data_IF_292065928512
#
_entry.id   IF_292065928512
#
_cell.length_a   1.000
_cell.length_b   1.000
_cell.length_c   1.000
_cell.angle_alpha   90.00
_cell.angle_beta   90.00
_cell.angle_gamma   90.00
#
_symmetry.space_group_name_H-M   'P 1'
#
loop_
_entity.id
_entity.type
_entity.pdbx_description
1 polymer ?
#
# COMPACT_ATOMS: atom_id res chain seq x y z
N UNK A 1 66.74 -3.20 -8.24
CA UNK A 1 67.26 -3.68 -7.10
C UNK A 1 66.52 -3.71 -5.64
N UNK A 2 66.62 -4.78 -5.00
CA UNK A 2 66.96 -5.27 -3.55
C UNK A 2 65.39 -4.91 -3.09
N UNK A 3 64.73 -5.90 -2.79
CA UNK A 3 64.81 -6.99 -2.09
C UNK A 3 64.31 -6.65 -0.79
N UNK A 4 63.78 -7.57 -0.08
CA UNK A 4 63.28 -7.79 1.27
C UNK A 4 62.75 -7.02 2.47
N UNK A 5 61.65 -7.91 2.75
CA UNK A 5 61.10 -9.60 3.47
C UNK A 5 60.87 -9.04 5.25
N UNK A 6 59.95 -9.98 4.84
CA UNK A 6 59.88 -10.92 6.55
C UNK A 6 58.51 -10.77 7.27
N UNK A 7 57.52 -11.29 6.86
CA UNK A 7 57.63 -12.42 7.81
C UNK A 7 57.23 -12.90 9.59
N UNK A 8 55.80 -13.54 10.07
CA UNK A 8 55.26 -14.46 9.67
C UNK A 8 55.25 -15.08 10.94
N UNK A 9 54.50 -15.63 11.27
CA UNK A 9 54.16 -16.91 12.19
C UNK A 9 52.73 -17.41 12.77
N UNK A 10 52.54 -19.07 12.67
CA UNK A 10 51.28 -19.01 12.98
C UNK A 10 50.73 -20.28 13.94
N UNK A 11 50.15 -20.97 13.63
CA UNK A 11 49.48 -22.08 14.56
C UNK A 11 49.32 -22.24 16.38
N UNK A 12 48.17 -22.94 16.62
CA UNK A 12 47.69 -24.35 16.73
C UNK A 12 46.51 -24.33 17.08
N UNK A 13 45.16 -25.21 16.27
CA UNK A 13 45.40 -26.45 16.56
C UNK A 13 44.68 -27.11 17.62
N UNK A 14 43.24 -28.03 17.75
CA UNK A 14 42.81 -29.29 18.42
C UNK A 14 41.87 -28.70 19.09
N UNK A 15 40.95 -29.53 19.31
CA UNK A 15 40.57 -30.28 18.59
C UNK A 15 38.80 -30.55 19.36
N UNK A 16 37.93 -31.76 18.84
CA UNK A 16 36.43 -31.92 19.36
C UNK A 16 36.61 -33.31 20.35
N UNK A 17 35.31 -33.28 20.85
CA UNK A 17 35.08 -34.82 21.55
C UNK A 17 33.89 -34.42 22.25
N UNK A 18 32.86 -34.84 21.64
CA UNK A 18 32.38 -36.23 22.11
C UNK A 18 31.36 -35.74 23.74
N UNK A 19 30.33 -36.44 24.35
CA UNK A 19 29.02 -37.16 23.78
C UNK A 19 28.40 -37.82 24.98
N UNK A 20 26.69 -37.30 24.51
CA UNK A 20 26.23 -38.40 25.42
C UNK A 20 24.12 -38.50 24.77
N UNK A 21 24.45 -39.79 24.10
CA UNK A 21 22.99 -39.80 24.23
C UNK A 21 22.76 -41.27 25.71
N UNK A 22 21.75 -41.24 25.94
CA UNK A 22 21.07 -42.87 25.93
C UNK A 22 19.78 -42.46 25.21
N UNK A 23 19.04 -43.13 24.40
CA UNK A 23 18.45 -44.57 24.21
C UNK A 23 17.49 -44.64 25.51
N UNK A 24 16.15 -45.12 24.92
CA UNK A 24 14.99 -46.33 25.14
C UNK A 24 14.01 -45.44 24.85
N UNK A 25 14.09 -46.30 23.39
CA UNK A 25 13.07 -47.28 22.94
C UNK A 25 11.34 -47.10 22.78
N UNK A 26 10.20 -48.02 22.47
CA UNK A 26 9.04 -47.37 22.39
C UNK A 26 8.02 -48.44 23.33
N UNK A 27 6.66 -47.85 23.02
CA UNK A 27 5.41 -48.51 23.73
C UNK A 27 4.66 -47.68 23.60
N UNK A 28 3.54 -48.18 22.02
CA UNK A 28 2.43 -48.37 22.06
C UNK A 28 0.95 -47.87 22.39
N UNK A 29 -0.02 -47.94 22.01
CA UNK A 29 -0.84 -46.79 21.58
C UNK A 29 -2.44 -46.96 22.46
N UNK A 30 -2.92 -45.64 22.71
CA UNK A 30 -3.64 -45.43 23.41
C UNK A 30 -5.03 -45.69 22.92
N UNK A 31 -6.11 -46.65 22.96
CA UNK A 31 -7.39 -47.09 22.89
C UNK A 31 -8.27 -46.24 23.40
N UNK A 32 -9.65 -46.33 22.76
CA UNK A 32 -10.99 -45.62 23.72
C UNK A 32 -11.13 -45.22 25.42
N UNK A 33 -11.70 -44.45 25.42
CA UNK A 33 -13.61 -44.21 25.73
C UNK A 33 -13.25 -42.67 26.13
N UNK A 34 -14.26 -42.32 24.96
CA UNK A 34 -15.86 -42.17 25.54
C UNK A 34 -15.93 -41.99 27.11
N UNK A 35 -16.17 -40.89 27.27
CA UNK A 35 -16.95 -39.79 28.44
C UNK A 35 -18.39 -39.23 28.00
N UNK A 36 -19.12 -39.62 28.98
CA UNK A 36 -20.37 -39.46 28.47
C UNK A 36 -21.06 -37.48 28.88
N UNK A 37 -21.73 -37.42 28.17
CA UNK A 37 -22.59 -35.91 28.60
C UNK A 37 -23.49 -35.16 27.63
N UNK A 38 -24.25 -36.82 26.15
CA UNK A 38 -24.67 -36.49 26.09
C UNK A 38 -25.95 -37.90 25.83
N UNK A 39 -27.54 -37.71 26.05
CA UNK A 39 -28.21 -38.58 26.97
C UNK A 39 -28.55 -38.60 27.98
N UNK A 40 -28.91 -37.34 29.05
CA UNK A 40 -30.29 -37.27 29.74
C UNK A 40 -31.24 -36.09 29.57
N UNK A 41 -31.79 -36.22 28.97
CA UNK A 41 -33.31 -35.40 29.25
C UNK A 41 -34.16 -36.04 27.66
N UNK A 42 -34.27 -37.05 27.47
CA UNK A 42 -35.00 -37.21 26.90
C UNK A 42 -35.77 -38.68 27.60
N UNK A 43 -37.20 -39.37 27.62
CA UNK A 43 -37.80 -39.88 28.58
C UNK A 43 -38.27 -39.45 29.78
N UNK A 44 -38.88 -38.43 30.36
CA UNK A 44 -40.16 -38.48 31.19
C UNK A 44 -41.08 -37.81 30.39
N UNK A 45 -42.62 -38.53 30.35
CA UNK A 45 -43.66 -37.91 29.93
C UNK A 45 -43.74 -38.29 28.22
N UNK A 46 -44.47 -39.44 27.83
CA UNK A 46 -45.22 -40.22 27.67
C UNK A 46 -45.77 -40.61 27.98
N UNK A 47 -46.96 -40.05 28.48
CA UNK A 47 -48.52 -41.12 28.78
C UNK A 47 -49.71 -40.05 28.57
N UNK A 48 -50.53 -40.10 27.37
CA UNK A 48 -52.00 -39.92 27.79
C UNK A 48 -52.96 -38.57 28.23
N UNK A 49 -53.64 -37.73 27.43
CA UNK A 49 -54.90 -38.12 27.19
C UNK A 49 -55.65 -37.17 26.31
N UNK A 50 -56.06 -37.33 25.35
CA UNK A 50 -57.15 -36.60 24.42
C UNK A 50 -58.16 -36.02 24.95
N UNK A 51 -58.04 -34.92 24.74
CA UNK A 51 -59.37 -34.02 24.10
C UNK A 51 -59.28 -33.27 22.67
N UNK A 52 -59.56 -34.06 21.55
CA UNK A 52 -61.33 -33.54 21.16
C UNK A 52 -61.28 -32.01 21.10
N UNK A 53 -61.62 -31.64 19.79
CA UNK A 53 -62.34 -30.48 19.20
C UNK A 53 -62.26 -29.68 18.09
N UNK A 54 -62.28 -29.62 16.97
CA UNK A 54 -62.73 -28.20 16.80
C UNK A 54 -61.67 -28.20 15.13
N UNK A 55 -62.14 -27.93 14.37
CA UNK A 55 -62.21 -28.06 12.49
C UNK A 55 -61.18 -26.80 12.50
N UNK A 56 -60.22 -27.39 11.35
CA UNK A 56 -59.11 -26.37 10.77
C UNK A 56 -59.72 -24.90 10.04
N UNK A 57 -59.98 -23.97 10.85
CA UNK A 57 -60.36 -22.79 10.28
C UNK A 57 -59.78 -22.67 8.77
N UNK A 58 -60.50 -22.78 7.62
CA UNK A 58 -60.06 -22.04 6.31
C UNK A 58 -59.94 -20.56 6.63
N UNK A 59 -59.20 -20.02 7.25
CA UNK A 59 -58.61 -18.82 6.96
C UNK A 59 -59.36 -18.05 5.77
N UNK A 60 -60.20 -17.37 5.73
CA UNK A 60 -60.42 -16.60 4.61
C UNK A 60 -59.55 -15.37 4.79
N UNK A 61 -58.29 -15.83 3.52
CA UNK A 61 -57.12 -14.53 3.47
C UNK A 61 -57.76 -13.48 2.97
N UNK A 62 -57.72 -12.25 4.08
CA UNK A 62 -58.73 -11.36 2.97
C UNK A 62 -57.73 -10.99 1.65
N UNK A 63 -57.51 -10.44 0.88
CA UNK A 63 -56.36 -10.35 -0.18
C UNK A 63 -55.94 -9.38 0.28
N UNK A 64 -56.23 -8.07 0.50
CA UNK A 64 -55.61 -6.74 1.01
C UNK A 64 -54.47 -7.40 2.09
N UNK A 65 -54.88 -8.01 3.26
CA UNK A 65 -53.85 -8.84 4.04
C UNK A 65 -52.61 -9.80 3.71
N UNK A 66 -53.01 -10.32 2.36
CA UNK A 66 -52.11 -11.24 1.64
C UNK A 66 -51.51 -10.01 0.45
N UNK A 67 -51.78 -9.59 0.34
CA UNK A 67 -51.00 -8.45 -0.82
C UNK A 67 -49.77 -7.72 0.39
N UNK A 68 -50.68 -7.12 1.61
CA UNK A 68 -50.19 -6.46 2.28
C UNK A 68 -48.71 -7.12 3.28
N UNK A 69 -48.80 -8.66 3.29
CA UNK A 69 -47.99 -9.11 3.73
C UNK A 69 -46.50 -9.78 2.56
N UNK A 70 -47.14 -9.85 1.21
CA UNK A 70 -45.87 -9.98 0.02
C UNK A 70 -45.25 -8.57 -0.01
N UNK A 71 -45.84 -7.26 0.36
CA UNK A 71 -45.49 -6.04 -0.30
C UNK A 71 -44.00 -6.08 1.20
N UNK A 72 -44.86 -6.12 2.33
CA UNK A 72 -43.91 -6.20 3.44
C UNK A 72 -43.15 -7.22 3.49
N UNK A 73 -42.61 -8.26 2.89
CA UNK A 73 -41.69 -9.39 2.71
C UNK A 73 -40.84 -8.66 1.45
N UNK A 74 -41.09 -8.46 0.44
CA UNK A 74 -40.42 -7.60 -0.22
C UNK A 74 -39.90 -6.35 -0.08
N UNK A 75 -40.14 -5.43 0.66
CA UNK A 75 -39.54 -4.50 1.29
C UNK A 75 -38.60 -4.92 1.83
N UNK A 76 -38.86 -5.89 3.22
CA UNK A 76 -37.76 -6.35 4.23
C UNK A 76 -36.48 -7.19 3.12
N UNK A 77 -37.48 -7.92 1.94
CA UNK A 77 -36.30 -8.82 1.65
C UNK A 77 -35.18 -7.68 0.35
N UNK A 78 -36.09 -6.56 0.23
CA UNK A 78 -34.94 -5.51 -0.57
C UNK A 78 -33.74 -4.69 -0.01
N UNK A 79 -34.68 -4.11 1.15
CA UNK A 79 -33.71 -3.43 2.73
C UNK A 79 -32.30 -4.60 2.93
N UNK A 80 -32.89 -5.91 2.93
CA UNK A 80 -31.67 -6.82 3.29
C UNK A 80 -30.85 -6.93 2.51
N UNK A 81 -31.09 -7.05 0.81
CA UNK A 81 -30.27 -7.37 0.19
C UNK A 81 -29.86 -5.78 -0.21
N UNK A 82 -30.07 -4.56 0.00
CA UNK A 82 -29.40 -3.33 -0.04
C UNK A 82 -28.30 -3.38 0.81
N UNK A 83 -28.85 -3.53 2.46
CA UNK A 83 -27.74 -3.66 3.30
C UNK A 83 -26.54 -5.01 3.04
N UNK A 84 -26.53 -6.02 2.51
CA UNK A 84 -25.60 -6.71 1.93
C UNK A 84 -24.76 -6.24 1.09
N UNK A 85 -25.39 -5.09 -0.02
CA UNK A 85 -24.57 -5.11 -0.96
C UNK A 85 -23.83 -3.78 -0.63
N UNK A 86 -24.28 -3.40 0.61
CA UNK A 86 -23.62 -2.14 1.53
C UNK A 86 -22.08 -2.76 2.02
N UNK A 87 -22.14 -4.24 2.56
CA UNK A 87 -20.77 -4.94 3.31
C UNK A 87 -20.26 -5.03 2.31
N UNK A 88 -19.96 -5.29 0.84
CA UNK A 88 -19.62 -5.99 0.39
C UNK A 88 -18.33 -4.83 -0.78
N UNK A 89 -18.72 -3.07 -0.73
CA UNK A 89 -18.41 -2.46 -0.58
C UNK A 89 -17.53 -1.41 -0.21
N UNK A 90 -16.59 -1.82 0.91
CA UNK A 90 -15.95 -1.22 1.58
C UNK A 90 -14.66 -0.57 1.16
N UNK A 91 -14.41 0.48 0.98
CA UNK A 91 -13.36 0.63 0.00
C UNK A 91 -12.30 0.11 0.70
N UNK A 92 -11.28 -0.47 0.51
CA UNK A 92 -10.10 -1.00 0.90
C UNK A 92 -9.45 0.17 1.29
N UNK A 93 -8.74 0.20 2.34
CA UNK A 93 -7.56 1.15 2.43
C UNK A 93 -6.12 1.00 1.69
N UNK A 94 -5.26 1.58 0.89
CA UNK A 94 -4.57 1.27 -0.32
C UNK A 94 -3.49 1.05 0.61
N UNK A 95 -2.54 -0.02 0.11
CA UNK A 95 -2.26 -0.83 0.61
C UNK A 95 -0.18 -0.16 0.17
N UNK A 96 -0.42 0.37 -0.53
CA UNK A 96 0.72 1.35 -1.52
C UNK A 96 0.65 2.44 -2.46
N UNK A 97 1.45 2.61 -2.54
CA UNK A 97 1.59 4.06 -3.54
C UNK A 97 0.98 3.91 -4.53
N UNK A 98 1.33 3.16 -5.40
CA UNK A 98 0.53 3.17 -7.01
C UNK A 98 -1.35 2.79 -6.94
N UNK A 99 -1.32 2.41 -5.85
CA UNK A 99 -2.87 2.55 -5.67
C UNK A 99 -3.74 3.45 -5.69
N UNK A 100 -3.44 4.65 -5.54
CA UNK A 100 -3.73 5.70 -5.71
C UNK A 100 -4.17 6.33 -6.64
N UNK A 101 -5.28 7.30 -6.94
CA UNK A 101 -5.22 8.09 -8.34
C UNK A 101 -4.77 9.56 -7.99
N UNK A 102 -4.36 10.34 -8.38
CA UNK A 102 -4.24 11.94 -8.13
C UNK A 102 -4.30 12.47 -9.83
N UNK A 103 -5.00 14.03 -9.97
CA UNK A 103 -5.05 14.46 -10.75
C UNK A 103 -3.48 15.05 -11.52
N UNK A 104 -3.71 14.91 -13.11
CA UNK A 104 -3.00 15.84 -13.66
C UNK A 104 -2.56 17.37 -13.65
N UNK A 105 -1.53 17.52 -14.21
CA UNK A 105 -1.78 19.02 -14.33
C UNK A 105 -3.04 19.95 -14.81
N UNK A 106 -3.62 18.86 -15.63
CA UNK A 106 -4.84 19.55 -16.84
C UNK A 106 -6.21 18.90 -15.72
N UNK A 107 -5.94 18.64 -14.61
CA UNK A 107 -7.58 18.54 -14.02
C UNK A 107 -7.89 16.85 -13.83
N UNK A 108 -7.51 16.14 -14.82
CA UNK A 108 -7.91 15.15 -15.00
C UNK A 108 -7.57 13.81 -13.83
N UNK A 109 -8.17 13.03 -13.84
CA UNK A 109 -7.30 11.86 -12.85
C UNK A 109 -6.93 10.74 -13.56
N UNK A 110 -5.98 10.63 -12.70
CA UNK A 110 -4.89 9.55 -13.28
C UNK A 110 -5.48 8.58 -12.52
N UNK A 111 -4.66 7.28 -12.43
CA UNK A 111 -4.48 6.56 -11.73
C UNK A 111 -2.74 6.29 -11.20
N UNK A 112 -2.17 6.16 -10.60
CA UNK A 112 -0.82 5.90 -9.99
C UNK A 112 -0.27 4.50 -10.75
N UNK A 113 -1.22 3.55 -10.78
CA UNK A 113 -0.86 2.33 -11.11
C UNK A 113 0.03 1.95 -12.39
N UNK A 114 -0.41 3.26 -13.28
CA UNK A 114 0.69 3.19 -14.74
C UNK A 114 1.83 3.33 -14.09
N UNK A 115 2.65 3.52 -13.06
CA UNK A 115 3.99 3.81 -12.65
C UNK A 115 4.56 2.58 -11.97
N UNK A 116 3.63 1.60 -11.51
CA UNK A 116 4.02 0.23 -10.98
C UNK A 116 5.05 -0.50 -11.98
N UNK A 117 5.89 -1.06 -10.77
CA UNK A 117 6.75 -2.34 -11.50
C UNK A 117 8.35 -0.78 -12.09
N UNK A 118 8.17 0.02 -11.25
CA UNK A 118 9.37 1.31 -11.90
C UNK A 118 9.72 1.83 -10.27
N UNK A 119 10.63 2.11 -10.67
CA UNK A 119 11.07 3.39 -9.35
C UNK A 119 10.51 4.54 -9.56
N UNK A 120 9.93 4.91 -8.75
CA UNK A 120 9.86 6.58 -8.67
C UNK A 120 10.23 7.51 -7.54
N UNK A 121 10.80 8.61 -7.98
CA UNK A 121 11.01 9.84 -7.19
C UNK A 121 9.46 10.57 -7.31
N UNK A 122 8.84 10.70 -5.80
CA UNK A 122 8.36 11.67 -5.74
C UNK A 122 8.72 12.96 -4.97
N UNK A 123 8.21 14.05 -5.55
CA UNK A 123 8.95 15.46 -5.26
C UNK A 123 7.63 16.75 -5.01
N UNK A 124 7.84 17.26 -3.85
CA UNK A 124 7.07 18.00 -3.73
C UNK A 124 7.77 19.44 -4.17
N UNK A 125 7.20 20.26 -5.00
CA UNK A 125 8.34 21.05 -6.30
C UNK A 125 7.50 22.62 -6.18
N UNK A 126 7.81 23.58 -6.27
CA UNK A 126 7.88 24.96 -6.20
C UNK A 126 8.83 25.65 -7.77
N UNK A 127 8.25 26.93 -8.07
CA UNK A 127 8.27 27.71 -9.18
C UNK A 127 9.07 28.27 -8.81
N UNK A 128 8.98 29.56 -7.41
CA UNK A 128 9.51 30.65 -6.79
C UNK A 128 10.25 30.31 -5.52
N UNK A 129 11.22 29.50 -5.82
CA UNK A 129 12.09 28.58 -4.70
C UNK A 129 13.61 29.30 -4.72
N UNK A 130 14.46 29.69 -3.77
CA UNK A 130 15.50 29.90 -4.67
C UNK A 130 16.33 28.10 -4.51
N UNK A 131 15.92 27.04 -4.12
CA UNK A 131 16.25 25.62 -4.71
C UNK A 131 15.59 25.35 -5.81
N UNK A 132 14.39 26.04 -6.85
CA UNK A 132 14.33 25.61 -8.01
C UNK A 132 14.92 24.93 -9.29
N UNK A 133 16.32 26.14 -9.40
CA UNK A 133 16.85 25.76 -10.57
C UNK A 133 17.60 24.86 -10.26
N UNK A 134 18.16 24.58 -9.38
CA UNK A 134 19.16 23.73 -9.17
C UNK A 134 18.45 22.15 -8.98
N UNK A 135 17.15 21.95 -8.17
CA UNK A 135 16.57 20.94 -8.11
C UNK A 135 15.82 20.45 -9.51
N UNK A 136 15.30 21.39 -10.94
CA UNK A 136 14.65 21.03 -11.63
C UNK A 136 15.40 20.18 -12.61
N UNK A 137 16.81 21.25 -12.70
CA UNK A 137 17.87 20.71 -13.59
C UNK A 137 18.37 19.46 -13.27
N UNK A 138 18.37 19.22 -11.79
CA UNK A 138 19.30 17.71 -11.16
C UNK A 138 18.04 16.71 -11.36
N UNK A 139 17.11 16.86 -11.10
CA UNK A 139 15.82 15.88 -11.25
C UNK A 139 15.56 15.59 -12.84
N UNK A 140 15.78 16.63 -13.82
CA UNK A 140 15.61 16.66 -14.93
C UNK A 140 16.97 15.76 -15.94
N UNK A 141 18.15 15.60 -15.59
CA UNK A 141 19.14 15.02 -15.68
C UNK A 141 19.02 13.45 -15.09
N UNK A 142 18.31 13.20 -13.67
CA UNK A 142 18.60 11.89 -13.47
C UNK A 142 17.10 11.14 -14.37
N UNK A 143 16.20 11.82 -14.57
CA UNK A 143 15.04 11.39 -15.18
C UNK A 143 15.69 10.65 -16.69
N UNK A 144 16.59 11.44 -17.11
CA UNK A 144 16.89 11.12 -18.69
C UNK A 144 17.76 9.98 -18.34
N UNK A 145 18.90 10.02 -17.58
CA UNK A 145 19.74 9.13 -17.70
C UNK A 145 19.42 7.53 -17.49
N UNK A 146 18.27 7.79 -16.31
CA UNK A 146 17.90 6.52 -15.74
C UNK A 146 17.09 5.77 -16.39
N UNK A 147 16.81 6.50 -17.29
CA UNK A 147 15.72 5.99 -18.81
C UNK A 147 14.07 5.68 -18.14
N UNK A 148 13.22 6.06 -18.91
CA UNK A 148 11.82 6.13 -18.67
C UNK A 148 11.11 4.84 -18.14
N UNK A 149 12.32 3.83 -18.78
CA UNK A 149 11.21 2.57 -18.82
C UNK A 149 11.42 1.81 -17.60
N UNK A 150 12.31 2.14 -16.45
CA UNK A 150 12.79 1.84 -14.69
C UNK A 150 12.21 2.91 -14.02
N UNK A 151 12.44 4.15 -14.58
CA UNK A 151 12.47 4.83 -13.78
C UNK A 151 11.23 6.18 -14.35
N UNK A 152 10.93 6.91 -12.93
CA UNK A 152 10.09 8.39 -12.93
C UNK A 152 10.32 9.32 -11.95
N UNK A 153 10.11 10.45 -12.25
CA UNK A 153 9.89 11.91 -11.21
C UNK A 153 8.74 11.94 -11.51
N UNK A 154 8.07 11.67 -10.23
CA UNK A 154 6.78 12.77 -10.12
C UNK A 154 6.83 13.74 -9.35
N UNK A 155 6.55 14.89 -10.16
CA UNK A 155 6.36 16.04 -9.17
C UNK A 155 4.95 16.78 -9.13
N UNK A 156 4.82 16.75 -7.41
CA UNK A 156 3.64 17.29 -6.89
C UNK A 156 3.92 18.78 -6.32
N UNK A 157 3.33 19.92 -7.65
CA UNK A 157 3.09 21.07 -7.22
C UNK A 157 2.78 21.78 -5.69
N UNK A 158 3.41 22.60 -4.60
CA UNK A 158 2.21 22.54 -3.34
C UNK A 158 2.89 23.97 -2.97
N UNK A 159 1.62 24.60 -2.84
CA UNK A 159 1.60 26.06 -2.71
C UNK A 159 1.79 26.62 -0.71
N UNK A 160 2.05 25.41 -0.32
CA UNK A 160 2.07 25.71 1.61
C UNK A 160 2.87 26.18 2.44
N UNK A 161 4.46 26.30 1.48
CA UNK A 161 5.64 26.37 2.01
C UNK A 161 6.35 27.94 1.03
N UNK A 162 6.13 29.05 2.60
CA UNK A 162 6.50 30.36 2.07
C UNK A 162 5.85 30.57 0.36
N UNK A 163 4.76 30.37 0.42
CA UNK A 163 3.76 31.06 -0.75
C UNK A 163 4.13 31.12 -2.12
N UNK A 164 5.39 30.41 -2.20
CA UNK A 164 5.90 29.98 -3.70
C UNK A 164 5.14 29.38 -4.62
N UNK A 165 4.06 28.65 -4.81
CA UNK A 165 3.30 28.09 -5.75
C UNK A 165 2.05 28.45 -5.58
N UNK A 166 1.38 29.93 -6.10
CA UNK A 166 0.17 31.00 -6.60
C UNK A 166 -0.22 30.35 -7.45
N UNK A 167 0.46 29.84 -8.54
CA UNK A 167 -0.01 29.91 -10.03
C UNK A 167 -1.25 28.53 -9.93
N UNK A 168 -2.11 28.32 -11.42
CA UNK A 168 -2.72 27.27 -11.56
C UNK A 168 -1.60 25.75 -12.39
N UNK A 169 -2.09 24.35 -12.10
CA UNK A 169 -1.10 23.77 -12.21
C UNK A 169 -0.61 23.44 -13.48
N UNK A 170 -1.54 24.42 -14.78
CA UNK A 170 -0.97 24.26 -16.03
C UNK A 170 0.13 25.35 -15.97
N UNK A 171 0.49 26.38 -15.86
CA UNK A 171 0.94 27.39 -15.44
C UNK A 171 2.41 26.76 -14.98
N UNK A 172 2.29 25.97 -14.04
CA UNK A 172 3.46 25.53 -12.75
C UNK A 172 4.35 24.46 -13.93
N UNK A 173 3.14 23.54 -14.49
CA UNK A 173 4.03 22.27 -15.96
C UNK A 173 4.42 23.59 -16.83
N UNK A 174 3.83 24.24 -17.62
CA UNK A 174 4.02 25.27 -18.79
C UNK A 174 5.43 25.82 -18.34
N UNK A 175 5.36 26.04 -17.04
CA UNK A 175 6.94 27.26 -16.78
C UNK A 175 8.13 26.26 -16.75
N UNK A 176 7.30 25.14 -15.81
CA UNK A 176 8.92 24.14 -15.23
C UNK A 176 9.29 23.47 -16.95
N UNK A 177 8.51 23.40 -17.68
CA UNK A 177 9.10 22.96 -19.56
C UNK A 177 9.51 23.80 -20.30
N UNK A 178 9.20 25.44 -20.16
CA UNK A 178 9.73 26.02 -21.07
C UNK A 178 11.28 26.32 -20.54
N UNK A 179 11.06 26.63 -19.08
CA UNK A 179 12.14 26.67 -18.43
C UNK A 179 13.57 26.24 -18.32
N UNK A 180 13.53 25.10 -18.03
CA UNK A 180 14.12 23.99 -17.64
C UNK A 180 13.71 22.67 -18.58
N UNK A 181 13.15 22.54 -19.57
CA UNK A 181 12.98 21.53 -20.42
C UNK A 181 12.73 19.99 -19.98
N UNK A 182 12.31 20.22 -18.29
CA UNK A 182 11.66 19.22 -17.82
C UNK A 182 10.42 18.17 -18.70
N UNK A 183 11.09 16.88 -18.26
CA UNK A 183 10.11 15.88 -19.46
C UNK A 183 9.64 14.67 -18.31
N UNK A 184 9.73 14.93 -17.25
CA UNK A 184 8.90 14.05 -16.34
C UNK A 184 7.52 14.71 -15.81
N UNK A 185 6.32 13.64 -15.19
CA UNK A 185 5.10 14.17 -15.36
C UNK A 185 4.93 15.25 -14.11
N UNK A 186 4.00 15.63 -14.31
CA UNK A 186 3.55 17.08 -13.39
C UNK A 186 1.88 16.74 -13.11
N UNK A 187 1.60 16.95 -11.45
CA UNK A 187 0.43 16.44 -11.20
C UNK A 187 -0.11 17.71 -10.93
N UNK A 188 -1.56 17.67 -10.44
CA UNK A 188 -1.72 19.11 -10.45
C UNK A 188 -1.54 19.72 -8.74
N UNK A 189 -1.94 20.68 -8.39
CA UNK A 189 -1.18 21.72 -7.36
C UNK A 189 -1.92 20.88 -6.16
N UNK A 190 -1.33 20.04 -5.31
CA UNK A 190 -1.64 19.68 -3.91
C UNK A 190 -1.84 20.65 -2.51
N UNK A 191 -2.17 20.01 -1.46
CA UNK A 191 -2.07 20.14 -0.32
C UNK A 191 -1.26 19.39 0.35
N UNK A 192 -0.14 19.38 1.42
CA UNK A 192 0.74 18.21 1.84
C UNK A 192 0.32 18.37 3.57
N UNK A 193 -0.09 19.55 3.83
CA UNK A 193 -0.54 19.76 5.60
C UNK A 193 -1.65 20.07 5.68
N UNK A 194 -2.28 19.63 6.45
CA UNK A 194 -3.64 19.89 7.01
C UNK A 194 -4.75 18.77 6.97
N UNK A 195 -6.08 18.57 6.99
CA UNK A 195 -7.18 17.78 7.02
C UNK A 195 -7.67 17.36 5.31
N UNK A 196 -7.33 18.34 4.43
CA UNK A 196 -7.24 18.53 2.45
C UNK A 196 -5.88 17.97 2.02
N UNK A 197 -5.20 17.12 3.08
CA UNK A 197 -3.43 16.66 2.22
C UNK A 197 -3.91 15.58 1.60
N UNK A 198 -3.36 15.51 0.39
CA UNK A 198 -3.61 14.67 -0.58
C UNK A 198 -3.03 13.10 -0.18
N UNK A 199 -4.14 12.38 -0.22
CA UNK A 199 -4.09 11.12 0.01
C UNK A 199 -3.03 10.58 -0.20
N UNK A 200 -2.54 10.53 -1.41
CA UNK A 200 -1.41 9.80 -2.40
C UNK A 200 0.09 10.29 -1.64
N UNK A 201 -0.01 11.76 -1.24
CA UNK A 201 1.14 12.00 -0.36
C UNK A 201 1.22 12.10 1.34
N UNK A 202 0.22 12.06 1.36
CA UNK A 202 -0.24 11.45 2.97
C UNK A 202 0.22 9.78 2.93
N UNK A 203 0.21 8.88 2.57
CA UNK A 203 0.59 7.98 2.11
C UNK A 203 2.15 8.08 2.44
N UNK A 204 2.91 8.73 1.56
CA UNK A 204 4.36 8.88 1.84
C UNK A 204 4.73 9.78 3.03
N UNK A 205 4.46 10.35 3.55
CA UNK A 205 4.36 11.27 4.68
C UNK A 205 4.31 10.28 6.38
N UNK A 206 3.04 9.29 6.05
CA UNK A 206 2.91 8.56 7.04
C UNK A 206 3.51 7.53 6.97
N UNK A 207 4.35 6.67 5.93
CA UNK A 207 5.15 5.43 5.20
C UNK A 207 6.62 6.00 6.16
N UNK A 208 7.24 6.95 6.25
CA UNK A 208 8.10 7.54 6.92
C UNK A 208 7.89 8.81 8.29
N UNK A 209 7.02 8.34 8.62
CA UNK A 209 6.43 9.98 9.70
C UNK A 209 7.25 10.69 9.91
N UNK A 210 7.24 11.55 8.72
CA UNK A 210 8.23 12.65 8.42
C UNK A 210 7.41 13.81 7.32
N UNK A 211 6.93 14.67 7.76
CA UNK A 211 6.36 15.58 7.15
C UNK A 211 7.35 16.59 6.70
N UNK A 212 7.07 17.34 5.00
CA UNK A 212 7.81 18.13 4.80
C UNK A 212 7.43 19.63 5.49
N UNK A 213 9.16 19.97 5.54
CA UNK A 213 9.19 21.08 6.39
C UNK A 213 9.43 22.46 4.91
N UNK A 214 9.34 21.77 4.31
CA UNK A 214 9.89 22.80 2.94
C UNK A 214 9.63 22.23 1.46
N UNK A 215 10.05 22.86 0.46
CA UNK A 215 9.68 22.61 -0.81
C UNK A 215 11.54 21.66 -1.41
N UNK A 216 11.07 20.39 -2.11
CA UNK A 216 11.84 19.15 -3.08
C UNK A 216 12.39 18.63 -2.07
N UNK A 217 11.33 18.30 -0.85
CA UNK A 217 11.72 16.67 -0.52
C UNK A 217 11.13 15.66 -1.19
N UNK A 218 11.73 14.88 -1.00
CA UNK A 218 11.93 13.26 -2.06
C UNK A 218 11.77 12.36 -1.52
N UNK A 219 11.10 11.49 -2.14
CA UNK A 219 10.40 10.25 -1.56
C UNK A 219 10.85 9.07 -2.97
N UNK A 220 11.64 8.30 -2.18
CA UNK A 220 11.77 6.79 -3.66
C UNK A 220 10.70 5.88 -3.18
N UNK A 221 10.43 5.41 -3.36
CA UNK A 221 9.11 4.71 -4.25
C UNK A 221 9.65 3.46 -4.84
N UNK A 222 9.29 2.18 -4.51
CA UNK A 222 10.21 0.94 -5.01
C UNK A 222 9.11 1.13 -6.21
N UNK A 223 9.18 -0.78 -7.08
CA UNK A 223 8.52 -1.37 -7.74
C UNK A 223 6.94 -1.59 -7.37
N UNK A 224 6.99 -2.10 -6.39
CA UNK A 224 6.02 -2.05 -5.63
C UNK A 224 4.90 -1.36 -4.85
N UNK A 225 5.88 -0.04 -4.87
CA UNK A 225 4.88 0.59 -4.17
C UNK A 225 5.12 1.63 -2.76
N UNK A 226 6.37 0.32 -1.97
CA UNK A 226 6.40 0.94 -0.84
C UNK A 226 7.56 2.22 -0.97
N UNK A 227 7.91 3.24 0.16
CA UNK A 227 8.51 3.63 0.11
C UNK A 227 9.68 3.76 1.04
N UNK A 228 10.98 3.58 0.33
CA UNK A 228 12.35 2.82 0.69
C UNK A 228 13.40 3.77 1.66
N UNK A 229 13.19 5.38 0.96
CA UNK A 229 14.08 6.59 1.62
C UNK A 229 13.26 7.72 1.06
N UNK A 230 13.46 8.58 1.85
CA UNK A 230 13.24 10.22 1.75
C UNK A 230 14.45 11.08 2.12
N UNK A 231 14.49 12.00 1.15
CA UNK A 231 15.71 12.90 1.40
C UNK A 231 14.61 14.52 1.56
N UNK A 232 15.60 15.43 2.68
CA UNK A 232 15.21 16.90 2.95
C UNK A 232 15.78 17.69 1.96
N UNK A 233 15.07 19.10 1.80
CA UNK A 233 15.59 19.65 0.85
C UNK A 233 17.15 19.76 0.71
N UNK A 234 18.02 19.89 1.79
CA UNK A 234 19.46 20.44 1.64
C UNK A 234 20.34 18.78 1.72
N UNK A 235 19.99 18.18 1.47
CA UNK A 235 20.87 16.87 1.11
C UNK A 235 20.59 16.54 -0.24
N UNK A 236 22.06 16.32 -0.39
CA UNK A 236 22.92 16.54 -1.76
C UNK A 236 22.74 15.33 -2.93
N UNK A 237 22.02 15.72 -4.36
CA UNK A 237 21.73 15.05 -5.09
C UNK A 237 22.57 13.68 -5.36
N UNK A 238 23.56 13.53 -5.19
CA UNK A 238 24.76 12.55 -5.52
C UNK A 238 24.62 11.32 -4.97
N UNK A 239 23.50 11.63 -3.46
CA UNK A 239 23.09 10.59 -2.56
C UNK A 239 22.02 10.00 -3.20
N UNK A 240 21.20 11.06 -3.42
CA UNK A 240 19.59 10.14 -3.91
C UNK A 240 19.71 9.59 -5.38
N UNK A 241 21.07 10.48 -6.24
CA UNK A 241 21.40 9.30 -7.80
C UNK A 241 21.62 8.20 -7.59
N UNK A 242 22.99 8.31 -6.16
CA UNK A 242 23.32 6.69 -5.58
C UNK A 242 22.35 5.46 -5.34
N UNK A 243 21.44 6.04 -4.76
CA UNK A 243 20.03 5.19 -4.51
C UNK A 243 19.15 4.66 -5.32
N UNK A 244 18.97 5.93 -5.89
CA UNK A 244 17.93 5.49 -6.95
C UNK A 244 18.69 4.89 -8.29
N UNK A 245 20.00 4.97 -8.81
CA UNK A 245 20.54 4.01 -9.50
C UNK A 245 20.93 2.97 -9.38
N UNK A 246 20.79 2.18 -7.89
CA UNK A 246 20.86 0.96 -7.41
C UNK A 246 19.83 0.00 -7.25
N UNK A 247 18.85 0.90 -6.93
CA UNK A 247 17.32 0.43 -7.45
C UNK A 247 17.27 0.20 -8.79
N UNK A 248 17.31 1.15 -9.71
CA UNK A 248 17.03 0.85 -11.13
C UNK A 248 18.02 -0.31 -11.66
N UNK A 249 18.96 -0.41 -10.87
CA UNK A 249 19.73 -1.52 -11.51
C UNK A 249 19.23 -3.00 -10.77
N UNK A 250 18.62 -3.28 -9.90
CA UNK A 250 18.17 -4.08 -9.45
C UNK A 250 16.65 -4.27 -10.01
N UNK A 251 16.40 -3.60 -10.32
CA UNK A 251 14.96 -3.78 -10.98
C UNK A 251 15.13 -4.49 -12.46
N UNK A 252 16.41 -3.84 -13.22
CA UNK A 252 16.70 -4.69 -14.75
C UNK A 252 17.63 -6.02 -14.56
N UNK A 253 18.12 -6.30 -13.28
CA UNK A 253 18.86 -7.81 -13.13
C UNK A 253 17.54 -8.54 -12.89
N UNK A 254 16.40 -8.78 -11.84
CA UNK A 254 15.48 -9.02 -11.61
C UNK A 254 14.18 -9.56 -12.89
N UNK A 255 14.48 -8.32 -13.62
CA UNK A 255 13.98 -8.65 -14.91
C UNK A 255 14.15 -9.25 -15.90
N UNK A 256 15.47 -9.28 -16.07
CA UNK A 256 16.67 -10.32 -16.63
C UNK A 256 16.57 -11.11 -16.57
N UNK A 257 16.42 -11.87 -15.34
CA UNK A 257 16.68 -13.68 -14.49
C UNK A 257 14.90 -13.78 -14.50
N UNK A 258 13.85 -13.52 -15.02
CA UNK A 258 12.54 -13.78 -15.25
C UNK A 258 12.44 -13.88 -16.70
N UNK A 259 12.92 -13.94 -17.30
CA UNK A 259 13.13 -13.80 -18.63
C UNK A 259 13.58 -15.29 -19.34
#
# INVERSE_FOLDING_TARGET
MAVCGAAGKPFVSRRPLQAAHPLLLPGRPYDRSSSPRVKKFLNVFFSSKMEALGGYPTKSSNPRARWFRVLLSMTVGVGCLFLLQTQLIKPRKPKDFYSFEARDAKGRTVSLEKYRGKASLVVNVASHCQHTEANYKSLQELHRELGTSHFNVLAFPCGQFGDTELGLSRDIEAFAKSTYGVTFPFFSKIRILGSEADPAFRFLTDSVQKIPKWNFWKFLVNPEGKVIRFWKTDEPMASIRQEVTALVREIIIKKRGEL
#
